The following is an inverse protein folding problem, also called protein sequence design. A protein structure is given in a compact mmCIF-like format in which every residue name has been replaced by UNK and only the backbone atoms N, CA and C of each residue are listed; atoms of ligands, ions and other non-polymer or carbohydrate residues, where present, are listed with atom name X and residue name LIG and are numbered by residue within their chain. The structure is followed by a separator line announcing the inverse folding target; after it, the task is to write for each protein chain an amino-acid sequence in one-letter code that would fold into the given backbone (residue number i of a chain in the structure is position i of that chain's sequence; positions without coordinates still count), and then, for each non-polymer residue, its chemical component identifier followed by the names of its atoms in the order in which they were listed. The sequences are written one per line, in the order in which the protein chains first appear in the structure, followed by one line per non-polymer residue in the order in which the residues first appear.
data_IF_335353414053
#
_entry.id   IF_335353414053
#
_cell.length_a   1.000
_cell.length_b   1.000
_cell.length_c   1.000
_cell.angle_alpha   90.00
_cell.angle_beta   90.00
_cell.angle_gamma   90.00
#
_symmetry.space_group_name_H-M   'P 1'
#
loop_
_entity.id
_entity.type
_entity.pdbx_description
1 polymer ?
#
# COMPACT_ATOMS: atom_id res chain seq x y z
N UNK A 1 5.04 -4.38 -10.39
CA UNK A 1 4.52 -5.32 -10.68
C UNK A 1 4.61 -6.31 -11.28
N UNK A 2 5.83 -6.37 -11.81
CA UNK A 2 6.49 -8.01 -12.23
C UNK A 2 6.92 -8.69 -11.11
N UNK A 3 7.60 -8.31 -10.17
CA UNK A 3 7.74 -8.92 -8.77
C UNK A 3 6.43 -10.12 -8.63
N UNK A 4 5.60 -9.29 -8.24
CA UNK A 4 3.91 -9.85 -8.43
C UNK A 4 3.49 -10.81 -8.72
N UNK A 5 4.08 -11.13 -10.46
CA UNK A 5 3.63 -12.09 -11.56
C UNK A 5 4.51 -12.99 -11.32
N UNK A 6 6.07 -13.07 -10.68
CA UNK A 6 6.72 -14.30 -10.42
C UNK A 6 6.24 -14.85 -8.92
N UNK A 7 5.88 -14.28 -8.12
CA UNK A 7 5.09 -14.50 -6.73
C UNK A 7 4.31 -15.03 -7.16
N UNK A 8 2.71 -14.97 -8.16
CA UNK A 8 1.75 -15.75 -8.34
C UNK A 8 2.03 -17.13 -9.38
N UNK A 9 3.26 -16.69 -10.07
CA UNK A 9 3.69 -18.25 -10.74
C UNK A 9 4.36 -19.02 -10.21
N UNK A 10 5.03 -19.26 -9.34
CA UNK A 10 5.82 -19.73 -8.01
C UNK A 10 4.82 -20.39 -7.74
N UNK A 11 3.59 -19.23 -6.34
CA UNK A 11 3.02 -20.26 -5.25
C UNK A 11 1.96 -20.72 -5.59
N UNK A 12 1.46 -22.01 -5.33
CA UNK A 12 0.45 -22.61 -5.28
C UNK A 12 -0.92 -22.04 -5.10
N UNK A 13 -2.56 -22.23 -5.70
CA UNK A 13 -3.34 -21.46 -4.60
C UNK A 13 -3.49 -21.82 -3.27
N UNK A 14 -3.79 -21.16 -2.47
CA UNK A 14 -3.73 -21.05 -1.17
C UNK A 14 -2.81 -20.38 -0.70
N UNK A 15 -1.39 -20.73 -1.42
CA UNK A 15 0.10 -20.34 -0.88
C UNK A 15 -0.08 -18.79 -0.03
N UNK A 16 0.72 -18.73 0.67
CA UNK A 16 0.71 -17.19 1.22
C UNK A 16 2.13 -16.63 1.10
N UNK A 17 2.15 -15.44 0.39
CA UNK A 17 2.89 -14.56 0.79
C UNK A 17 3.48 -13.00 1.45
N UNK A 18 4.46 -13.10 2.33
CA UNK A 18 4.84 -12.70 3.61
C UNK A 18 6.06 -11.54 2.74
N UNK A 19 5.60 -10.12 2.92
CA UNK A 19 5.70 -8.90 2.42
C UNK A 19 6.40 -7.86 3.08
N UNK A 20 7.68 -7.69 3.65
CA UNK A 20 8.19 -6.21 4.35
C UNK A 20 8.74 -5.28 3.74
N UNK A 21 8.02 -4.33 3.92
CA UNK A 21 8.51 -2.96 3.75
C UNK A 21 8.65 -1.63 4.44
N UNK A 22 8.94 -0.62 4.21
CA UNK A 22 9.17 0.43 5.44
C UNK A 22 7.63 0.90 5.05
N UNK A 23 7.15 1.32 6.09
CA UNK A 23 6.10 1.67 6.39
C UNK A 23 5.76 3.26 5.95
N UNK A 24 5.01 3.28 4.70
CA UNK A 24 4.45 4.66 3.67
C UNK A 24 3.05 5.04 4.42
N UNK A 25 2.20 4.43 4.99
CA UNK A 25 1.26 4.15 5.26
C UNK A 25 1.13 4.74 6.85
N UNK A 26 2.52 4.87 7.48
CA UNK A 26 2.34 5.20 8.97
C UNK A 26 2.07 7.01 9.01
N UNK A 27 1.37 7.05 10.09
CA UNK A 27 1.10 8.61 10.11
C UNK A 27 3.02 10.00 10.23
N UNK A 28 3.57 9.32 10.88
CA UNK A 28 4.99 9.56 10.13
C UNK A 28 5.40 10.11 9.23
N UNK A 29 4.97 9.05 8.13
CA UNK A 29 5.19 9.26 6.95
C UNK A 29 4.42 9.87 6.12
N UNK A 30 3.86 9.95 6.45
CA UNK A 30 2.30 10.80 5.90
C UNK A 30 2.72 12.59 5.91
N UNK A 31 2.37 12.72 7.47
CA UNK A 31 3.27 13.90 7.88
C UNK A 31 4.48 14.70 7.15
N UNK A 32 5.78 13.72 7.30
CA UNK A 32 6.68 13.88 6.42
C UNK A 32 6.45 14.48 4.84
N UNK A 33 5.41 13.55 4.34
CA UNK A 33 5.46 13.70 2.60
C UNK A 33 4.63 15.06 2.83
N UNK A 34 4.08 15.19 3.68
CA UNK A 34 3.12 16.70 3.59
C UNK A 34 3.78 17.76 3.62
N UNK A 35 4.73 18.14 5.08
CA UNK A 35 5.71 18.75 4.89
C UNK A 35 6.69 18.94 4.27
N UNK A 36 7.37 18.29 3.38
CA UNK A 36 9.09 17.98 3.11
C UNK A 36 8.57 17.83 1.52
N UNK A 37 7.64 16.74 0.91
CA UNK A 37 7.48 15.88 -0.17
C UNK A 37 8.78 14.83 0.86
N UNK A 38 9.19 14.10 1.40
CA UNK A 38 10.20 13.08 1.95
C UNK A 38 9.29 12.08 2.94
N UNK A 39 9.91 10.98 2.68
CA UNK A 39 8.80 9.55 2.91
C UNK A 39 9.50 9.16 4.17
N UNK A 40 10.55 9.52 4.75
CA UNK A 40 11.04 9.48 6.39
C UNK A 40 11.47 10.71 6.94
N UNK A 41 10.87 10.95 8.15
CA UNK A 41 10.28 12.32 8.37
C UNK A 41 12.07 12.62 8.95
N UNK A 42 12.72 13.60 9.21
CA UNK A 42 14.36 14.01 9.28
C UNK A 42 15.33 13.15 9.20
N UNK A 43 15.07 11.87 8.38
CA UNK A 43 16.33 10.96 7.83
C UNK A 43 16.62 11.31 6.92
N UNK A 44 16.06 11.49 5.81
CA UNK A 44 16.44 11.91 4.22
C UNK A 44 16.08 12.74 3.58
N UNK A 45 16.57 13.71 3.34
CA UNK A 45 16.33 14.89 2.00
C UNK A 45 15.39 14.30 1.06
N UNK A 46 14.25 14.74 0.69
CA UNK A 46 13.42 15.15 -0.36
C UNK A 46 14.18 14.39 -1.74
N UNK A 47 13.81 13.41 -2.37
CA UNK A 47 14.29 12.85 -3.46
C UNK A 47 15.54 13.53 -3.69
N UNK A 48 16.21 12.97 -3.88
CA UNK A 48 17.75 13.75 -4.88
C UNK A 48 18.56 13.01 -5.79
N UNK A 49 19.64 13.39 -6.51
CA UNK A 49 20.41 12.80 -6.90
C UNK A 49 21.30 12.34 -6.09
N UNK A 50 21.82 12.68 -4.81
CA UNK A 50 22.93 12.16 -4.12
C UNK A 50 22.33 11.02 -3.43
N UNK A 51 21.23 11.27 -2.41
CA UNK A 51 21.10 9.78 -1.53
C UNK A 51 20.06 8.99 -2.65
N UNK A 52 19.48 9.41 -3.31
CA UNK A 52 18.39 8.48 -4.18
C UNK A 52 18.78 7.61 -5.36
N UNK A 53 20.06 7.83 -6.29
CA UNK A 53 20.79 7.27 -6.87
C UNK A 53 21.96 6.44 -6.44
N UNK A 54 21.53 4.97 -5.65
CA UNK A 54 22.71 4.18 -6.09
C UNK A 54 23.26 3.79 -7.06
N UNK A 55 24.66 3.97 -7.12
CA UNK A 55 25.23 3.52 -8.25
C UNK A 55 26.22 2.58 -7.69
N UNK A 56 26.42 0.85 -8.60
CA UNK A 56 27.38 0.14 -8.07
C UNK A 56 28.41 0.29 -8.49
N UNK A 57 29.48 -0.01 -7.55
CA UNK A 57 30.57 1.01 -8.21
C UNK A 57 31.59 0.22 -9.29
N UNK A 58 30.60 -1.00 -9.64
CA UNK A 58 31.63 -1.96 -10.89
C UNK A 58 30.81 -1.92 -11.66
N UNK A 59 29.20 -1.20 -11.70
CA UNK A 59 28.45 -0.97 -12.72
C UNK A 59 27.95 0.04 -13.26
N UNK A 60 28.37 0.57 -13.91
CA UNK A 60 27.85 2.20 -14.39
C UNK A 60 26.18 2.00 -14.73
N UNK A 61 26.19 1.02 -15.69
CA UNK A 61 24.83 0.65 -16.25
C UNK A 61 23.22 0.63 -15.30
N UNK A 62 23.62 0.10 -14.13
CA UNK A 62 22.69 -0.58 -13.49
C UNK A 62 22.54 0.60 -12.18
N UNK A 63 21.57 1.60 -12.25
CA UNK A 63 20.98 2.43 -11.04
C UNK A 63 19.77 1.95 -10.53
N UNK A 64 20.31 2.04 -9.09
CA UNK A 64 19.71 1.48 -7.73
C UNK A 64 18.59 2.42 -7.02
N UNK A 65 17.26 2.81 -7.44
CA UNK A 65 16.11 3.60 -7.31
C UNK A 65 15.81 3.04 -5.46
N UNK A 66 16.56 3.13 -4.85
CA UNK A 66 16.20 2.79 -3.63
C UNK A 66 15.10 3.08 -2.76
N UNK A 67 14.88 4.66 -2.72
CA UNK A 67 14.03 4.94 -1.81
C UNK A 67 12.94 5.59 -2.50
N UNK A 68 13.06 6.01 -3.97
CA UNK A 68 12.07 6.23 -4.77
C UNK A 68 10.51 5.93 -5.08
N UNK A 69 10.61 4.76 -4.85
CA UNK A 69 9.82 3.77 -5.16
C UNK A 69 8.84 2.91 -4.00
N UNK A 70 8.85 3.37 -2.97
CA UNK A 70 8.33 2.76 -1.58
C UNK A 70 7.03 3.24 -1.75
N UNK A 71 6.32 1.94 -1.19
CA UNK A 71 4.86 1.87 -2.08
C UNK A 71 4.03 1.39 -0.32
N UNK A 72 2.87 2.12 -0.36
CA UNK A 72 2.05 2.07 0.84
C UNK A 72 1.15 0.75 0.74
N UNK A 73 -0.03 0.47 1.43
CA UNK A 73 -0.22 -0.56 1.97
C UNK A 73 -1.23 -0.66 0.58
N UNK A 74 -2.18 0.37 0.48
CA UNK A 74 -3.24 0.68 -0.73
C UNK A 74 -2.60 0.15 -2.33
N UNK A 75 -1.05 0.72 -2.56
CA UNK A 75 -0.52 0.13 -3.83
C UNK A 75 -0.45 -0.97 -3.81
N UNK A 76 0.04 -1.39 -2.48
CA UNK A 76 0.52 -2.94 -2.50
C UNK A 76 -0.75 -4.11 -2.30
N UNK A 77 -1.87 -3.81 -1.75
CA UNK A 77 -3.42 -4.27 -2.21
C UNK A 77 -3.66 -4.18 -3.65
N UNK A 78 -2.91 -3.26 -4.45
CA UNK A 78 -3.76 -2.75 -5.63
C UNK A 78 -3.03 -3.96 -6.43
N UNK A 79 -2.04 -3.90 -6.19
CA UNK A 79 -1.01 -4.74 -6.85
C UNK A 79 -0.92 -6.29 -6.90
N UNK A 80 -1.11 -6.58 -5.85
CA UNK A 80 -1.38 -7.97 -4.95
C UNK A 80 -2.81 -8.38 -5.69
N UNK A 81 -4.00 -7.97 -5.88
CA UNK A 81 -5.09 -7.90 -6.45
C UNK A 81 -4.84 -8.26 -8.09
N UNK A 82 -4.63 -6.99 -8.27
CA UNK A 82 -4.09 -7.59 -10.41
C UNK A 82 -3.10 -8.50 -10.29
N UNK A 83 -2.39 -9.56 -9.34
CA UNK A 83 -1.90 -10.50 -9.60
C UNK A 83 -2.64 -11.80 -8.94
N UNK A 84 -3.67 -11.49 -8.44
CA UNK A 84 -4.66 -12.85 -8.15
C UNK A 84 -4.83 -12.90 -6.66
N UNK A 85 -3.87 -11.79 -5.67
CA UNK A 85 -3.64 -12.21 -4.19
C UNK A 85 -4.95 -11.09 -3.92
N UNK A 86 -5.16 -11.68 -2.74
CA UNK A 86 -5.67 -11.21 -1.27
C UNK A 86 -4.59 -10.78 -0.17
N UNK A 87 -5.12 -9.78 0.56
CA UNK A 87 -4.89 -9.50 2.14
C UNK A 87 -5.33 -10.10 3.08
N UNK A 88 -4.67 -11.41 3.11
CA UNK A 88 -5.39 -12.25 4.39
C UNK A 88 -4.48 -11.48 5.73
N UNK A 89 -3.68 -11.36 6.51
CA UNK A 89 -3.32 -10.73 7.36
C UNK A 89 -2.27 -9.24 7.39
N UNK A 90 -2.75 -8.04 8.46
CA UNK A 90 -1.38 -7.25 8.38
C UNK A 90 -1.05 -7.35 10.00
N UNK A 91 0.81 -7.47 9.81
CA UNK A 91 1.31 -8.13 11.12
C UNK A 91 1.61 -6.74 11.52
N UNK A 92 1.85 -6.77 12.73
CA UNK A 92 2.38 -5.68 14.11
C UNK A 92 3.69 -5.64 14.18
N UNK A 93 4.77 -4.65 13.93
CA UNK A 93 6.16 -5.19 14.06
C UNK A 93 6.79 -4.14 15.14
N UNK A 94 6.50 -3.04 15.25
CA UNK A 94 7.03 -2.14 16.06
C UNK A 94 6.54 -0.83 16.40
N UNK A 95 5.55 -0.70 17.79
CA UNK A 95 5.40 1.09 17.95
C UNK A 95 6.39 1.61 17.50
N UNK A 96 5.70 2.72 17.42
CA UNK A 96 6.62 4.09 17.27
C UNK A 96 5.74 5.37 18.20
N UNK A 97 6.24 5.71 19.24
CA UNK A 97 5.59 6.42 20.11
C UNK A 97 5.55 7.70 19.37
N UNK A 98 6.14 8.25 18.11
CA UNK A 98 6.08 9.39 17.48
C UNK A 98 4.51 9.39 16.97
N UNK A 99 4.75 7.89 16.37
CA UNK A 99 3.14 7.70 15.69
C UNK A 99 2.28 7.62 16.27
N UNK A 100 2.35 7.31 17.66
CA UNK A 100 1.33 7.26 18.65
C UNK A 100 0.37 8.79 19.06
N UNK A 101 1.69 9.58 19.37
CA UNK A 101 0.97 11.12 19.87
C UNK A 101 0.36 11.58 18.40
N UNK A 102 1.04 11.34 16.89
CA UNK A 102 0.23 11.80 16.10
C UNK A 102 -0.96 11.43 16.07
N UNK A 103 -1.49 9.78 16.59
CA UNK A 103 -2.50 9.25 16.07
C UNK A 103 -3.31 10.28 17.22
N UNK A 104 -3.46 10.29 18.29
CA UNK A 104 -4.29 11.04 19.12
C UNK A 104 -4.71 12.39 18.65
N UNK A 105 -3.56 13.19 18.03
CA UNK A 105 -3.55 14.91 17.27
C UNK A 105 -4.86 14.39 15.84
N UNK A 106 -3.83 13.83 15.05
CA UNK A 106 -4.76 13.29 13.54
C UNK A 106 -5.65 12.27 13.23
N UNK A 107 -6.29 11.07 13.69
CA UNK A 107 -7.32 10.17 14.18
C UNK A 107 -8.37 10.79 13.95
N UNK A 108 -9.00 12.10 14.48
CA UNK A 108 -10.52 12.72 14.48
C UNK A 108 -10.48 12.91 12.91
N UNK A 109 -9.27 13.65 12.64
CA UNK A 109 -9.05 13.90 11.20
C UNK A 109 -9.79 12.71 10.00
N UNK A 110 -8.58 12.07 9.90
CA UNK A 110 -8.59 10.70 9.29
C UNK A 110 -9.87 10.55 9.40
N UNK A 111 -10.23 9.96 10.53
CA UNK A 111 -11.81 8.97 10.06
C UNK A 111 -12.66 9.99 9.45
N UNK A 112 -13.04 11.33 9.75
CA UNK A 112 -14.08 12.29 8.97
C UNK A 112 -13.69 12.32 7.52
N UNK A 113 -12.58 12.31 7.25
CA UNK A 113 -11.83 12.47 5.89
C UNK A 113 -11.89 11.48 5.13
N UNK A 114 -11.79 9.90 5.66
CA UNK A 114 -12.04 8.13 5.43
C UNK A 114 -13.74 7.67 5.28
N UNK A 115 -14.39 8.37 6.06
CA UNK A 115 -15.74 8.31 6.13
C UNK A 115 -16.26 8.98 4.90
N UNK A 116 -16.28 10.58 4.76
CA UNK A 116 -16.62 11.41 3.90
C UNK A 116 -16.72 10.83 2.72
N UNK A 117 -15.13 10.44 2.37
CA UNK A 117 -14.52 9.60 1.22
C UNK A 117 -15.57 8.54 1.02
N UNK A 118 -15.61 7.42 1.92
CA UNK A 118 -16.20 6.18 1.74
C UNK A 118 -17.98 6.50 1.15
N UNK A 119 -18.47 7.17 1.72
CA UNK A 119 -19.75 7.81 1.55
C UNK A 119 -20.11 8.61 0.13
N UNK A 120 -19.14 9.33 -0.14
CA UNK A 120 -19.30 10.08 -1.27
C UNK A 120 -19.20 9.12 -2.60
N UNK A 121 -18.10 8.17 -2.75
CA UNK A 121 -17.63 7.04 -3.24
C UNK A 121 -18.49 6.00 -3.88
N UNK A 122 -19.33 5.75 -2.58
CA UNK A 122 -19.85 4.49 -2.53
C UNK A 122 -21.86 5.34 -3.04
N UNK A 123 -21.80 6.28 -2.81
CA UNK A 123 -23.11 6.89 -3.43
C UNK A 123 -23.14 7.33 -4.75
N UNK A 124 -21.47 7.17 -5.81
CA UNK A 124 -21.73 7.26 -6.76
C UNK A 124 -21.61 5.93 -7.60
N UNK A 125 -21.21 4.82 -7.03
CA UNK A 125 -20.74 3.46 -7.35
C UNK A 125 -20.72 2.95 -5.89
N UNK A 126 -22.29 2.19 -6.04
CA UNK A 126 -22.84 1.31 -5.28
C UNK A 126 -22.25 -0.17 -5.01
N UNK A 127 -22.37 -0.53 -6.34
CA UNK A 127 -21.68 -2.16 -6.73
C UNK A 127 -20.18 -2.29 -6.21
N UNK A 128 -19.36 -1.17 -5.98
CA UNK A 128 -17.92 -1.23 -5.63
C UNK A 128 -18.04 -1.11 -4.11
N UNK A 129 -18.62 -0.86 -3.38
CA UNK A 129 -18.93 -0.88 -1.97
C UNK A 129 -18.38 -1.64 -1.15
N UNK A 130 -17.93 -3.31 -1.26
CA UNK A 130 -17.16 -4.08 -0.52
C UNK A 130 -15.84 -3.50 -0.79
N UNK A 131 -15.35 -3.25 -1.94
CA UNK A 131 -13.50 -2.45 -2.12
C UNK A 131 -13.19 -1.36 -0.96
N UNK A 132 -14.51 -0.65 -1.02
CA UNK A 132 -14.17 0.92 -0.43
C UNK A 132 -14.45 0.51 0.96
N UNK A 133 -15.19 -0.13 1.68
CA UNK A 133 -15.14 -0.70 2.79
C UNK A 133 -13.66 -1.53 2.97
N UNK A 134 -12.79 -2.36 2.37
CA UNK A 134 -11.41 -2.55 2.45
C UNK A 134 -10.64 -1.35 2.86
N UNK A 135 -10.81 -0.72 1.81
CA UNK A 135 -10.25 0.86 1.49
C UNK A 135 -10.16 1.58 2.74
N UNK A 136 -11.49 1.74 3.49
CA UNK A 136 -11.41 2.40 4.49
C UNK A 136 -10.56 1.59 6.03
N UNK A 137 -11.26 0.35 5.98
CA UNK A 137 -10.82 -0.34 7.44
C UNK A 137 -9.25 -0.68 7.34
N UNK A 138 -8.37 -0.36 5.72
CA UNK A 138 -6.96 -0.28 6.09
C UNK A 138 -6.69 1.20 6.05
N UNK A 139 -7.08 2.25 5.70
CA UNK A 139 -6.81 3.56 5.99
C UNK A 139 -7.05 3.83 7.68
N UNK A 140 -7.81 2.87 8.27
CA UNK A 140 -8.33 3.26 9.64
C UNK A 140 -7.55 2.56 10.54
N UNK A 141 -6.65 1.68 9.94
CA UNK A 141 -6.26 0.98 10.91
C UNK A 141 -4.82 0.74 11.47
N UNK A 142 -5.42 1.27 13.03
CA UNK A 142 -4.31 1.14 14.04
C UNK A 142 -3.21 1.14 13.92
N UNK A 143 -2.88 -0.53 13.16
CA UNK A 143 -1.67 -0.81 13.21
C UNK A 143 -0.61 -0.85 11.96
N UNK A 144 -1.56 -0.07 11.18
CA UNK A 144 -0.32 0.67 10.42
C UNK A 144 -0.27 1.81 10.21
N UNK A 145 -0.94 2.28 10.99
CA UNK A 145 -0.42 4.11 11.38
C UNK A 145 0.49 4.21 12.61
N UNK A 146 0.49 3.08 13.21
CA UNK A 146 1.37 3.41 14.16
C UNK A 146 2.66 2.68 14.09
N UNK A 147 2.70 1.80 13.26
CA UNK A 147 4.02 1.04 12.64
C UNK A 147 5.18 1.44 12.01
N UNK A 148 6.06 1.10 12.34
CA UNK A 148 7.16 1.64 11.53
C UNK A 148 7.62 1.16 10.32
N UNK A 149 7.21 -0.05 10.01
CA UNK A 149 7.54 -1.42 9.08
C UNK A 149 6.49 -2.11 8.75
N UNK A 150 5.95 -2.14 7.39
CA UNK A 150 4.45 -2.70 7.14
C UNK A 150 4.84 -3.86 6.87
N UNK A 151 4.13 -5.17 7.43
CA UNK A 151 4.25 -6.51 7.18
C UNK A 151 2.94 -7.00 6.97
N UNK A 152 2.74 -7.54 5.54
CA UNK A 152 1.54 -7.96 5.12
C UNK A 152 1.75 -9.57 4.32
N UNK A 153 0.83 -9.73 5.06
CA UNK A 153 0.55 -11.85 4.13
C UNK A 153 -0.56 -11.42 3.53
N UNK A 154 0.21 -11.95 2.32
CA UNK A 154 -1.04 -12.18 1.56
C UNK A 154 -0.94 -13.51 0.72
N UNK A 155 -2.59 -13.99 0.80
CA UNK A 155 -2.79 -15.56 -0.12
C UNK A 155 -3.31 -15.38 -1.71
N UNK A 156 -2.91 -16.44 -2.23
CA UNK A 156 -3.09 -16.47 -3.50
C UNK A 156 -4.68 -17.02 -3.60
N UNK A 157 -5.29 -16.56 -3.99
CA UNK A 157 -7.01 -16.61 -4.49
C UNK A 157 -7.39 -17.13 -6.11
N UNK A 158 -6.22 -16.92 -6.44
CA UNK A 158 -6.60 -17.07 -8.18
C UNK A 158 -5.30 -16.97 -8.79
N UNK A 159 -5.03 -17.44 -10.33
CA UNK A 159 -4.17 -17.31 -11.27
C UNK A 159 -4.17 -16.18 -11.49
N UNK A 160 -3.27 -15.42 -12.28
CA UNK A 160 -3.48 -13.83 -12.73
C UNK A 160 -4.12 -13.79 -14.07
N UNK A 161 -4.09 -14.87 -14.69
CA UNK A 161 -4.86 -14.54 -15.91
C UNK A 161 -6.49 -14.39 -15.38
N UNK A 162 -7.46 -15.05 -14.66
CA UNK A 162 -8.45 -15.57 -14.01
C UNK A 162 -8.60 -13.59 -13.49
N UNK A 163 -7.53 -13.66 -12.62
CA UNK A 163 -7.59 -12.24 -11.84
C UNK A 163 -7.77 -11.01 -12.57
N UNK A 164 -7.03 -11.04 -14.25
CA UNK A 164 -7.17 -9.64 -15.10
C UNK A 164 -8.61 -10.28 -15.50
N UNK A 165 -9.56 -11.34 -15.93
CA UNK A 165 -10.99 -11.42 -16.32
C UNK A 165 -12.15 -10.99 -15.18
N UNK A 166 -11.61 -11.47 -13.72
CA UNK A 166 -12.63 -11.16 -13.03
C UNK A 166 -12.79 -9.16 -12.58
N UNK A 167 -11.87 -8.90 -12.88
CA UNK A 167 -11.47 -7.66 -13.06
C UNK A 167 -12.20 -6.35 -14.28
N UNK A 168 -11.60 -7.27 -15.15
CA UNK A 168 -12.66 -6.67 -16.36
C UNK A 168 -13.84 -7.00 -16.42
N UNK A 169 -14.23 -7.53 -16.04
CA UNK A 169 -15.67 -7.54 -15.59
C UNK A 169 -16.25 -6.78 -14.76
N UNK A 170 -15.38 -6.29 -13.72
CA UNK A 170 -15.59 -4.84 -12.43
C UNK A 170 -15.73 -4.14 -12.97
N UNK A 171 -14.88 -3.61 -14.37
CA UNK A 171 -14.30 -2.47 -14.84
C UNK A 171 -15.17 -2.48 -15.73
N UNK A 172 -15.73 -3.12 -17.03
CA UNK A 172 -16.70 -3.20 -17.88
C UNK A 172 -18.61 -2.53 -17.47
N UNK A 173 -18.45 -3.23 -16.23
CA UNK A 173 -19.93 -2.90 -15.37
C UNK A 173 -19.74 -0.73 -14.85
N UNK A 174 -18.32 -0.66 -15.17
CA UNK A 174 -18.16 1.21 -15.26
C UNK A 174 -19.12 1.67 -16.36
N UNK A 175 -18.77 0.99 -17.67
CA UNK A 175 -18.89 1.44 -19.03
C UNK A 175 -20.21 1.86 -19.78
N UNK A 176 -21.41 0.64 -19.14
CA UNK A 176 -22.52 0.38 -19.47
C UNK A 176 -23.45 0.67 -18.81
N UNK A 177 -22.94 1.60 -17.36
CA UNK A 177 -24.04 2.47 -16.70
C UNK A 177 -23.81 4.16 -16.85
#
# INVERSE_FOLDING_TARGET
MIAFKEFNRVLKPGGRLVLTTPNYSSLKSKLSYLLNESEKYSRIMPVNEFDSIWFNRNDNENQYFGHVFLVGIAKLRLFGKLAGFKVAKIHFSELKVSNLFLLVIFYPFILITSLANYFRNVRKKPHAKATYLEMLKLNLNAKILLDGSLVVEFEKEMDMASAKKALYQIGNYEQIT
#
